data_IF_759461430430
#
_entry.id   IF_759461430430
#
_cell.length_a   1.000
_cell.length_b   1.000
_cell.length_c   1.000
_cell.angle_alpha   90.00
_cell.angle_beta   90.00
_cell.angle_gamma   90.00
#
_symmetry.space_group_name_H-M   'P 1'
#
loop_
_entity.id
_entity.type
_entity.pdbx_description
1 polymer ?
#
# COMPACT_ATOMS: atom_id res chain seq x y z
N UNK A 1 -78.08 -12.65 40.85
CA UNK A 1 -76.99 -12.44 39.62
C UNK A 1 -75.84 -12.09 40.63
N UNK A 2 -74.46 -12.55 40.32
CA UNK A 2 -73.97 -12.23 41.17
C UNK A 2 -73.06 -10.82 40.56
N UNK A 3 -72.68 -9.47 41.33
CA UNK A 3 -71.33 -9.15 40.83
C UNK A 3 -70.41 -9.19 41.31
N UNK A 4 -69.06 -9.12 40.73
CA UNK A 4 -67.74 -9.63 41.39
C UNK A 4 -67.20 -8.02 41.54
N UNK A 5 -66.14 -8.39 42.59
CA UNK A 5 -66.06 -7.58 43.53
C UNK A 5 -64.92 -6.60 43.13
N UNK A 6 -64.17 -5.36 43.56
CA UNK A 6 -63.50 -4.02 43.10
C UNK A 6 -61.95 -4.45 43.60
N UNK A 7 -61.19 -4.62 42.93
CA UNK A 7 -59.89 -4.70 42.87
C UNK A 7 -59.31 -3.16 43.45
N UNK A 8 -58.83 -2.84 44.87
CA UNK A 8 -57.85 -1.59 45.22
C UNK A 8 -57.03 -1.00 44.20
N UNK A 9 -56.92 0.24 44.35
CA UNK A 9 -56.44 1.18 43.87
C UNK A 9 -54.41 0.69 44.69
N UNK A 10 -53.54 1.30 43.65
CA UNK A 10 -52.43 1.15 43.82
C UNK A 10 -51.91 2.66 44.29
N UNK A 11 -50.89 2.61 44.68
CA UNK A 11 -50.50 3.79 45.23
C UNK A 11 -49.47 4.58 44.24
N UNK A 12 -49.33 5.50 44.15
CA UNK A 12 -48.31 6.67 43.29
C UNK A 12 -47.06 6.36 42.90
N UNK A 13 -46.46 5.36 41.79
CA UNK A 13 -45.13 5.47 41.96
C UNK A 13 -44.42 6.76 41.16
N UNK A 14 -43.76 7.45 42.32
CA UNK A 14 -43.09 8.99 41.57
C UNK A 14 -41.86 7.98 40.83
N UNK A 15 -42.46 9.12 39.76
CA UNK A 15 -41.57 8.99 39.05
C UNK A 15 -40.01 9.16 39.09
N UNK A 16 -38.93 8.84 38.89
CA UNK A 16 -37.38 8.63 38.92
C UNK A 16 -37.32 9.40 37.76
N UNK A 17 -37.19 10.62 37.25
CA UNK A 17 -36.68 10.85 36.83
C UNK A 17 -34.54 10.51 36.43
N UNK A 18 -34.23 9.39 35.99
CA UNK A 18 -32.95 9.68 35.68
C UNK A 18 -32.72 10.06 34.39
N UNK A 19 -32.12 11.63 34.69
CA UNK A 19 -31.16 12.50 33.96
C UNK A 19 -29.86 11.21 33.24
N UNK A 20 -30.36 10.76 31.81
CA UNK A 20 -29.23 10.31 31.29
C UNK A 20 -28.33 11.64 30.81
N UNK A 21 -27.38 11.72 31.54
CA UNK A 21 -26.10 12.77 31.55
C UNK A 21 -25.22 11.76 30.08
N UNK A 22 -25.31 12.48 29.28
CA UNK A 22 -24.94 12.33 27.98
C UNK A 22 -23.57 12.40 28.51
N UNK A 23 -22.25 11.34 28.65
CA UNK A 23 -21.09 12.11 28.78
C UNK A 23 -20.23 11.58 27.66
N UNK A 24 -20.77 12.84 26.69
CA UNK A 24 -20.14 13.11 25.15
C UNK A 24 -18.52 13.03 25.95
N UNK A 25 -17.75 12.10 26.56
CA UNK A 25 -16.20 12.15 26.68
C UNK A 25 -15.75 12.34 25.60
N UNK A 26 -15.31 13.69 24.73
CA UNK A 26 -14.54 13.66 23.85
C UNK A 26 -13.31 12.86 23.78
N UNK A 27 -13.34 12.01 22.61
CA UNK A 27 -12.53 10.88 22.52
C UNK A 27 -11.45 11.95 21.72
N UNK A 28 -10.09 12.38 22.08
CA UNK A 28 -9.43 12.49 21.55
C UNK A 28 -9.10 11.61 20.56
N UNK A 29 -8.76 12.02 19.24
CA UNK A 29 -8.35 11.42 18.00
C UNK A 29 -7.09 10.43 18.34
N UNK A 30 -6.30 10.17 18.98
CA UNK A 30 -5.76 9.52 19.48
C UNK A 30 -5.55 8.02 19.64
N UNK A 31 -7.07 8.23 20.28
CA UNK A 31 -6.94 6.42 20.66
C UNK A 31 -8.19 5.75 20.08
N UNK A 32 -8.35 5.20 18.78
CA UNK A 32 -8.61 4.52 17.83
C UNK A 32 -7.84 3.48 17.65
N UNK A 33 -8.44 1.61 17.86
CA UNK A 33 -7.01 0.77 18.63
C UNK A 33 -7.06 0.60 16.68
N UNK A 34 -5.45 0.43 16.28
CA UNK A 34 -4.86 0.39 14.90
C UNK A 34 -5.98 -0.70 14.42
N UNK A 35 -6.44 -0.76 13.40
CA UNK A 35 -7.47 -1.16 12.44
C UNK A 35 -6.21 -2.08 11.07
N UNK A 36 -6.96 -2.52 10.48
CA UNK A 36 -5.84 -3.26 8.89
C UNK A 36 -6.99 -2.79 7.84
N UNK A 37 -6.49 -2.31 6.98
CA UNK A 37 -6.94 -2.01 6.05
C UNK A 37 -6.51 -3.39 4.87
N UNK A 38 -7.69 -3.89 4.69
CA UNK A 38 -7.57 -4.42 2.88
C UNK A 38 -7.45 -3.99 1.33
N UNK A 39 -6.21 -3.77 0.49
CA UNK A 39 -5.79 -2.72 -0.17
C UNK A 39 -6.32 -3.87 -1.36
N UNK A 40 -6.60 -3.71 -2.46
CA UNK A 40 -6.56 -3.74 -3.69
C UNK A 40 -6.03 -2.86 -4.57
N UNK A 41 -4.68 -3.04 -5.59
CA UNK A 41 -3.82 -2.33 -5.67
C UNK A 41 -3.65 -2.73 -7.18
N UNK A 42 -4.08 -2.09 -8.35
CA UNK A 42 -3.33 -2.14 -9.37
C UNK A 42 -2.91 -1.47 -10.60
N UNK A 43 -2.49 -1.80 -11.79
CA UNK A 43 -1.90 -0.92 -12.40
C UNK A 43 -2.77 -0.43 -13.34
N UNK A 44 -3.12 1.14 -13.89
CA UNK A 44 -3.94 1.13 -14.46
C UNK A 44 -3.49 1.35 -16.18
N UNK A 45 -3.84 1.20 -17.13
CA UNK A 45 -3.30 1.04 -18.84
C UNK A 45 -2.99 -0.41 -19.30
N UNK A 46 -3.02 -1.02 -18.32
CA UNK A 46 -2.33 -2.28 -18.44
C UNK A 46 -3.31 -3.51 -18.61
N UNK A 47 -2.93 -4.67 -19.74
CA UNK A 47 -3.60 -5.68 -20.17
C UNK A 47 -2.93 -7.02 -20.30
N UNK A 48 -2.68 -7.84 -19.47
CA UNK A 48 -3.48 -8.47 -18.73
C UNK A 48 -3.45 -7.86 -17.17
N UNK A 49 -4.31 -7.36 -15.98
CA UNK A 49 -4.11 -6.35 -15.16
C UNK A 49 -2.85 -7.22 -14.17
N UNK A 50 -2.00 -6.02 -14.13
CA UNK A 50 -1.03 -6.47 -12.85
C UNK A 50 -1.52 -5.98 -11.56
N UNK A 51 -1.77 -6.98 -10.72
CA UNK A 51 -1.76 -6.39 -8.94
C UNK A 51 -1.92 -6.38 -7.81
N UNK A 52 -1.97 -6.06 -7.20
CA UNK A 52 -1.70 -7.35 -5.06
C UNK A 52 -3.03 -6.65 -4.05
N UNK A 53 -2.94 -7.54 -3.53
CA UNK A 53 -3.96 -7.79 -2.43
C UNK A 53 -2.95 -7.51 -1.17
N UNK A 54 -3.17 -6.14 -0.48
CA UNK A 54 -2.34 -5.90 0.79
C UNK A 54 -3.29 -6.09 1.88
N UNK A 55 -2.44 -6.63 3.13
CA UNK A 55 -3.00 -5.89 4.63
C UNK A 55 -2.19 -5.29 4.84
N UNK A 56 -2.41 -3.79 5.63
CA UNK A 56 -1.97 -2.94 6.21
C UNK A 56 -2.45 -1.84 7.15
N UNK A 57 -1.92 -2.08 8.19
CA UNK A 57 -2.45 -0.95 9.37
C UNK A 57 -2.94 0.17 9.27
N UNK A 58 -3.82 0.65 9.31
CA UNK A 58 -4.67 1.83 9.17
C UNK A 58 -3.32 2.83 10.07
N UNK A 59 -2.85 2.88 11.21
CA UNK A 59 -1.40 3.51 11.38
C UNK A 59 -0.40 3.73 10.67
N UNK A 60 -0.42 3.26 9.29
CA UNK A 60 1.03 3.31 8.92
C UNK A 60 0.94 4.50 8.05
N UNK A 61 1.96 5.12 7.76
CA UNK A 61 1.94 6.52 7.36
C UNK A 61 1.99 6.24 5.41
N UNK A 62 1.78 7.76 4.72
CA UNK A 62 2.04 7.72 3.54
C UNK A 62 3.08 7.08 3.13
N UNK A 63 4.11 7.64 4.08
CA UNK A 63 5.87 7.46 3.52
C UNK A 63 5.56 5.71 3.78
N UNK A 64 5.23 5.36 4.51
CA UNK A 64 5.64 3.51 5.04
C UNK A 64 4.44 2.84 3.66
N UNK A 65 3.32 3.75 3.03
CA UNK A 65 2.67 3.04 2.03
C UNK A 65 3.58 2.82 0.74
N UNK A 66 4.08 4.31 0.97
CA UNK A 66 4.82 4.27 -0.42
C UNK A 66 5.89 3.08 -0.45
N UNK A 67 6.97 2.67 0.89
CA UNK A 67 7.73 1.63 0.73
C UNK A 67 6.96 0.50 0.35
N UNK A 68 5.56 0.22 0.70
CA UNK A 68 5.33 -1.35 0.90
C UNK A 68 4.77 -1.21 -0.41
N UNK A 69 4.32 -0.23 -1.51
CA UNK A 69 3.94 -0.13 -2.86
C UNK A 69 5.38 -0.26 -3.77
N UNK A 70 6.23 0.35 -3.33
CA UNK A 70 7.42 -0.49 -4.36
C UNK A 70 8.40 -1.82 -4.26
N UNK A 71 8.22 -2.57 -2.45
CA UNK A 71 8.47 -3.64 -2.25
C UNK A 71 7.82 -4.47 -3.01
N UNK A 72 6.15 -4.48 -2.92
CA UNK A 72 5.13 -5.23 -3.46
C UNK A 72 4.93 -5.28 -5.29
N UNK A 73 5.68 -3.99 -5.93
CA UNK A 73 5.33 -4.12 -7.48
C UNK A 73 7.10 -4.29 -7.54
N UNK A 74 7.91 -4.47 -6.96
CA UNK A 74 9.04 -4.76 -7.14
C UNK A 74 10.25 -3.59 -7.79
N UNK A 75 9.95 -2.39 -7.22
CA UNK A 75 10.85 -1.17 -7.56
C UNK A 75 11.83 -1.11 -6.76
N UNK A 76 12.73 0.30 -6.91
CA UNK A 76 13.80 0.36 -6.02
C UNK A 76 13.87 2.12 -5.84
N UNK A 77 12.65 2.66 -5.62
CA UNK A 77 12.26 4.11 -5.29
C UNK A 77 13.36 5.19 -5.90
N UNK A 78 13.40 5.03 -7.25
CA UNK A 78 14.51 5.26 -8.04
C UNK A 78 14.36 6.87 -8.62
N UNK A 79 12.68 6.82 -8.56
CA UNK A 79 11.45 8.38 -9.36
C UNK A 79 10.74 8.92 -8.29
N UNK A 80 10.18 9.93 -8.83
CA UNK A 80 9.34 11.02 -7.93
C UNK A 80 7.85 9.99 -8.03
N UNK A 81 7.46 10.41 -6.61
CA UNK A 81 6.10 10.02 -6.48
C UNK A 81 5.24 10.66 -6.15
N UNK A 82 3.88 10.82 -6.17
CA UNK A 82 2.30 11.48 -5.25
C UNK A 82 1.81 10.15 -5.42
N UNK A 83 0.81 10.80 -4.00
CA UNK A 83 -0.54 10.08 -3.92
C UNK A 83 -1.61 10.93 -4.06
N UNK A 84 -2.59 11.06 -4.66
CA UNK A 84 -3.59 11.98 -5.21
C UNK A 84 -4.87 11.24 -3.76
N UNK A 85 -5.49 12.04 -2.95
CA UNK A 85 -6.55 10.95 -1.93
C UNK A 85 -7.35 12.17 -2.39
N UNK A 86 -8.72 12.03 -2.58
CA UNK A 86 -9.88 12.91 -2.62
C UNK A 86 -9.17 14.43 -3.13
N UNK A 87 -8.72 14.45 -4.71
CA UNK A 87 -7.68 15.49 -4.95
C UNK A 87 -6.61 16.26 -4.61
N UNK A 88 -6.44 15.66 -3.34
CA UNK A 88 -5.24 16.83 -2.85
C UNK A 88 -4.04 15.64 -2.83
N UNK A 89 -2.62 16.07 -3.43
CA UNK A 89 -0.98 15.47 -3.27
C UNK A 89 -0.85 15.07 -2.05
N UNK A 90 0.10 14.17 -1.69
CA UNK A 90 0.56 13.80 -1.21
C UNK A 90 1.65 12.75 -1.16
N UNK A 91 2.93 13.27 -0.18
CA UNK A 91 4.56 12.47 -1.04
C UNK A 91 5.44 12.35 -0.16
N UNK A 92 6.62 12.29 -0.26
CA UNK A 92 8.09 12.49 -0.27
C UNK A 92 8.52 13.72 -0.76
N UNK A 93 9.00 14.86 -0.57
CA UNK A 93 9.53 16.38 -1.11
C UNK A 93 10.66 15.04 -1.29
N UNK A 94 11.27 15.81 -2.52
CA UNK A 94 12.90 15.38 -2.89
C UNK A 94 13.54 16.33 -3.84
N UNK A 95 14.31 16.84 -3.50
CA UNK A 95 15.25 17.95 -4.31
C UNK A 95 15.47 18.07 -6.04
N UNK A 96 14.72 19.32 -6.13
CA UNK A 96 14.07 19.30 -7.17
C UNK A 96 13.18 18.81 -8.01
N UNK A 97 12.40 18.31 -7.14
CA UNK A 97 10.68 17.48 -7.24
C UNK A 97 9.96 18.38 -6.75
N UNK A 98 8.58 17.65 -6.57
CA UNK A 98 7.26 18.28 -5.92
C UNK A 98 7.83 18.60 -4.39
N UNK A 99 6.88 19.52 -3.76
CA UNK A 99 6.87 20.11 -2.52
C UNK A 99 5.42 19.52 -2.20
N UNK A 100 5.09 19.38 -0.91
CA UNK A 100 3.80 18.78 -0.39
C UNK A 100 3.51 19.33 0.90
N UNK A 101 2.32 19.93 1.12
CA UNK A 101 1.85 20.58 2.52
C UNK A 101 2.18 20.18 3.81
N UNK A 102 1.60 18.47 3.88
CA UNK A 102 1.73 17.54 4.49
C UNK A 102 2.76 16.81 4.58
N UNK A 103 3.11 16.56 6.13
CA UNK A 103 4.39 15.53 6.75
C UNK A 103 4.28 14.30 6.05
N UNK A 104 4.27 13.25 5.00
CA UNK A 104 4.03 12.05 4.94
C UNK A 104 4.58 11.29 5.79
N UNK A 105 5.10 11.18 6.80
CA UNK A 105 5.53 10.65 7.80
C UNK A 105 4.75 10.66 8.82
N UNK A 106 4.06 12.14 8.98
CA UNK A 106 3.11 11.93 10.01
C UNK A 106 1.54 11.62 9.44
N UNK A 107 1.45 11.98 8.47
CA UNK A 107 0.22 11.43 7.67
C UNK A 107 -0.12 10.23 8.27
N UNK A 108 -0.98 9.79 8.49
CA UNK A 108 -1.72 8.20 8.91
C UNK A 108 -2.71 8.00 8.17
N UNK A 109 -2.68 6.40 7.28
CA UNK A 109 -4.20 5.99 6.86
C UNK A 109 -5.42 6.40 7.22
N UNK A 110 -5.60 6.11 8.53
CA UNK A 110 -6.90 6.60 9.38
C UNK A 110 -7.42 7.81 9.39
N UNK A 111 -6.20 8.26 9.23
CA UNK A 111 -6.59 9.95 9.22
C UNK A 111 -7.33 10.65 8.05
N UNK A 112 -7.46 10.09 7.09
CA UNK A 112 -8.26 10.05 5.81
C UNK A 112 -9.90 9.42 6.44
N UNK A 113 -10.64 8.60 7.22
CA UNK A 113 -11.52 7.98 7.12
C UNK A 113 -12.20 7.38 6.38
N UNK A 114 -10.83 6.91 5.56
CA UNK A 114 -11.73 5.96 4.33
C UNK A 114 -13.29 5.47 4.32
N UNK A 115 -14.03 5.05 3.20
CA UNK A 115 -14.89 4.71 3.28
C UNK A 115 -14.46 3.03 2.31
N UNK A 116 -15.46 2.45 3.11
CA UNK A 116 -15.41 1.19 1.95
C UNK A 116 -15.69 0.94 0.53
N UNK A 117 -14.86 0.47 -0.09
CA UNK A 117 -14.84 0.89 -1.97
C UNK A 117 -14.00 2.17 -2.01
N UNK A 118 -13.96 2.94 -1.34
CA UNK A 118 -13.64 4.23 -1.53
C UNK A 118 -11.55 3.81 -1.87
N UNK A 119 -11.56 4.95 -3.21
CA UNK A 119 -10.45 4.73 -4.01
C UNK A 119 -9.45 6.13 -3.93
N UNK A 120 -7.93 6.02 -3.74
CA UNK A 120 -7.07 6.83 -4.20
C UNK A 120 -6.04 6.37 -5.12
N UNK A 121 -5.56 7.41 -5.77
CA UNK A 121 -4.35 7.27 -6.86
C UNK A 121 -2.94 7.25 -6.47
N UNK A 122 -1.90 6.49 -6.81
CA UNK A 122 -0.22 6.49 -6.33
C UNK A 122 0.33 6.48 -7.99
N UNK A 123 1.10 7.56 -8.04
CA UNK A 123 1.96 7.95 -9.23
C UNK A 123 3.18 7.53 -8.89
N UNK A 124 3.53 6.91 -9.44
CA UNK A 124 5.08 6.88 -9.26
C UNK A 124 5.90 6.83 -11.01
N UNK A 125 7.54 6.91 -10.75
CA UNK A 125 7.95 7.61 -12.06
C UNK A 125 7.12 8.91 -12.93
N UNK A 126 6.74 9.95 -12.40
CA UNK A 126 6.22 11.29 -13.27
C UNK A 126 6.34 11.07 -14.44
N UNK A 127 7.67 10.08 -15.25
CA UNK A 127 7.98 10.74 -16.43
C UNK A 127 7.26 9.31 -17.28
N UNK A 128 7.72 8.26 -16.85
CA UNK A 128 6.53 7.35 -17.46
C UNK A 128 5.02 7.16 -16.98
N UNK A 129 4.46 7.71 -15.99
CA UNK A 129 3.44 7.95 -15.29
C UNK A 129 2.81 6.73 -14.83
N UNK A 130 3.04 5.52 -14.53
CA UNK A 130 2.81 4.59 -13.90
C UNK A 130 1.78 5.13 -12.78
N UNK A 131 0.19 4.97 -13.00
CA UNK A 131 -0.77 5.28 -12.18
C UNK A 131 -1.05 3.43 -11.57
N UNK A 132 -1.12 3.72 -10.23
CA UNK A 132 -1.85 2.47 -9.52
C UNK A 132 -3.25 2.88 -9.01
N UNK A 133 -3.89 2.22 -9.22
CA UNK A 133 -5.71 2.69 -8.53
C UNK A 133 -5.21 1.72 -6.94
N UNK A 134 -5.73 2.16 -5.71
CA UNK A 134 -5.89 1.91 -4.93
C UNK A 134 -7.16 1.75 -4.23
N UNK A 135 -7.84 0.32 -3.88
CA UNK A 135 -9.05 0.20 -3.52
C UNK A 135 -9.09 -0.28 -2.17
N UNK A 136 -9.30 0.51 -1.13
CA UNK A 136 -9.92 0.03 0.55
C UNK A 136 -11.33 -1.12 0.15
N UNK A 137 -10.58 -2.07 -0.08
CA UNK A 137 -11.42 -3.40 -0.11
C UNK A 137 -12.48 -3.76 0.88
N UNK A 138 -11.64 -3.32 2.41
CA UNK A 138 -12.29 -4.26 3.81
C UNK A 138 -11.63 -3.47 4.71
N UNK A 139 -12.14 -3.00 5.88
CA UNK A 139 -11.76 -2.77 7.13
C UNK A 139 -11.86 -3.67 8.36
N UNK A 140 -11.02 -4.30 8.79
CA UNK A 140 -10.64 -5.87 9.20
C UNK A 140 -10.03 -5.00 11.03
N UNK A 141 -10.14 -6.15 11.92
CA UNK A 141 -10.03 -5.74 13.40
C UNK A 141 -8.34 -6.23 12.74
N UNK A 142 -7.41 -5.53 14.35
CA UNK A 142 -5.90 -6.02 14.01
C UNK A 142 -6.03 -7.61 14.48
N UNK A 143 -5.67 -8.58 13.95
CA UNK A 143 -4.86 -9.60 14.32
C UNK A 143 -3.32 -9.49 14.63
N UNK A 144 -3.08 -9.83 16.13
CA UNK A 144 -2.04 -10.43 17.44
C UNK A 144 -1.38 -11.10 16.48
N UNK A 145 -1.61 -12.21 15.76
CA UNK A 145 -0.95 -13.74 15.47
C UNK A 145 0.11 -12.99 14.20
N UNK A 146 -0.92 -11.46 13.29
CA UNK A 146 0.01 -11.66 12.02
C UNK A 146 1.10 -10.42 11.81
N UNK A 147 1.66 -10.40 11.13
CA UNK A 147 2.84 -9.38 10.64
C UNK A 147 2.01 -8.39 10.13
N UNK A 148 2.20 -7.55 9.58
CA UNK A 148 1.69 -6.36 8.92
C UNK A 148 2.98 -5.51 8.41
N UNK A 149 3.12 -5.06 7.00
CA UNK A 149 2.40 -5.80 5.81
C UNK A 149 2.41 -6.60 5.21
N UNK A 150 1.13 -7.29 4.55
CA UNK A 150 1.13 -8.33 4.28
C UNK A 150 0.47 -8.90 3.03
N UNK A 151 1.15 -9.60 2.20
CA UNK A 151 0.61 -9.61 0.57
C UNK A 151 -0.03 -10.79 0.73
N UNK A 152 -1.72 -10.51 0.41
CA UNK A 152 -2.65 -11.79 0.48
C UNK A 152 -2.72 -12.41 -0.86
N UNK A 153 -2.56 -11.83 -1.79
CA UNK A 153 -2.96 -12.13 -2.99
C UNK A 153 -2.37 -11.29 -4.14
N UNK A 154 -1.78 -11.56 -5.39
CA UNK A 154 -1.62 -11.29 -6.69
C UNK A 154 -1.56 -11.58 -8.07
N UNK A 155 -0.98 -10.89 -8.73
CA UNK A 155 -0.80 -11.43 -10.05
C UNK A 155 -0.05 -10.66 -10.98
N UNK A 156 0.95 -11.53 -11.65
CA UNK A 156 1.77 -11.12 -12.31
C UNK A 156 3.44 -10.27 -12.03
N UNK A 157 4.24 -9.87 -12.45
CA UNK A 157 5.35 -9.40 -12.02
C UNK A 157 4.94 -7.70 -11.74
N UNK A 158 5.30 -6.85 -11.17
CA UNK A 158 5.70 -5.83 -11.73
C UNK A 158 6.42 -5.47 -12.81
N UNK A 159 5.78 -4.17 -13.24
CA UNK A 159 6.73 -3.47 -15.12
C UNK A 159 8.22 -3.51 -14.44
N UNK A 160 8.90 -3.38 -15.48
CA UNK A 160 10.68 -2.81 -15.00
C UNK A 160 10.58 -1.51 -15.19
N UNK A 161 11.15 -0.97 -14.19
CA UNK A 161 11.75 0.29 -14.35
C UNK A 161 12.37 0.69 -15.55
N UNK A 162 11.48 2.43 -16.28
CA UNK A 162 12.62 2.95 -17.08
C UNK A 162 11.90 2.39 -18.61
N UNK A 163 11.21 1.72 -18.53
CA UNK A 163 10.67 0.89 -19.72
C UNK A 163 9.85 1.82 -20.67
N UNK A 164 9.49 2.82 -19.98
CA UNK A 164 8.84 4.37 -20.76
C UNK A 164 7.51 4.10 -20.97
N UNK A 165 6.75 3.83 -19.33
CA UNK A 165 5.40 3.97 -19.10
C UNK A 165 4.77 2.31 -19.33
N UNK A 166 2.79 3.03 -19.32
CA UNK A 166 1.91 1.66 -19.53
C UNK A 166 2.13 0.97 -20.65
N UNK A 167 2.37 2.33 -22.11
CA UNK A 167 1.64 2.13 -23.45
C UNK A 167 3.03 1.18 -23.61
N UNK A 168 3.99 1.90 -23.64
CA UNK A 168 5.83 0.96 -23.91
C UNK A 168 5.51 0.00 -23.88
N UNK A 169 5.37 -0.68 -22.35
CA UNK A 169 5.34 -2.25 -21.45
C UNK A 169 4.08 -2.73 -22.43
N UNK A 170 2.92 -2.07 -22.80
CA UNK A 170 2.16 -3.04 -23.57
C UNK A 170 3.12 -3.48 -25.30
N UNK A 171 3.31 -2.46 -25.37
CA UNK A 171 3.82 -2.58 -27.09
C UNK A 171 5.41 -3.28 -26.40
N UNK A 172 6.11 -3.36 -25.61
CA UNK A 172 7.22 -4.49 -25.22
C UNK A 172 6.27 -5.42 -25.28
N UNK A 173 4.74 -5.97 -24.25
CA UNK A 173 4.74 -7.58 -24.01
C UNK A 173 4.64 -8.27 -25.76
N UNK A 174 3.95 -7.32 -26.74
CA UNK A 174 3.83 -7.99 -27.79
C UNK A 174 5.21 -8.06 -28.72
N UNK A 175 6.36 -7.15 -28.37
CA UNK A 175 7.42 -7.67 -28.86
C UNK A 175 8.16 -9.01 -28.85
N UNK A 176 8.24 -9.10 -27.26
CA UNK A 176 8.89 -10.09 -26.64
C UNK A 176 7.89 -11.45 -25.83
N UNK A 177 7.00 -12.09 -27.07
CA UNK A 177 6.81 -12.98 -26.80
C UNK A 177 7.19 -14.42 -26.62
N UNK A 178 6.95 -15.70 -25.47
CA UNK A 178 7.86 -16.54 -25.29
C UNK A 178 8.44 -16.98 -26.35
N UNK A 179 7.45 -17.67 -27.52
CA UNK A 179 8.44 -18.11 -28.35
C UNK A 179 9.38 -17.46 -29.63
N UNK A 180 9.83 -16.48 -28.81
CA UNK A 180 10.74 -15.15 -29.60
C UNK A 180 11.92 -15.35 -28.22
N UNK A 181 11.40 -14.89 -26.91
CA UNK A 181 12.51 -14.60 -26.34
C UNK A 181 13.18 -16.54 -25.79
N UNK A 182 12.66 -17.08 -25.39
CA UNK A 182 13.26 -18.50 -25.07
C UNK A 182 14.26 -18.83 -25.85
N UNK A 183 14.26 -19.29 -27.45
CA UNK A 183 15.46 -19.15 -28.53
C UNK A 183 17.25 -18.15 -27.71
N UNK A 184 16.04 -16.89 -27.82
CA UNK A 184 17.33 -15.69 -27.82
C UNK A 184 18.49 -15.79 -25.98
N UNK A 185 16.99 -16.14 -24.84
CA UNK A 185 17.36 -16.22 -24.02
C UNK A 185 18.64 -17.49 -23.97
N UNK A 186 18.40 -18.67 -24.47
CA UNK A 186 19.12 -19.72 -24.87
C UNK A 186 20.17 -19.75 -25.31
N UNK A 187 20.27 -19.19 -26.54
CA UNK A 187 21.77 -18.81 -27.29
C UNK A 187 21.96 -18.11 -26.25
N UNK A 188 22.16 -16.55 -25.80
CA UNK A 188 22.82 -15.90 -25.24
C UNK A 188 23.68 -16.44 -24.09
N UNK A 189 22.85 -17.28 -23.50
CA UNK A 189 23.57 -18.36 -22.42
C UNK A 189 24.65 -19.34 -22.72
N UNK A 190 24.81 -20.02 -24.01
CA UNK A 190 25.17 -20.49 -24.89
C UNK A 190 26.72 -19.92 -25.55
N UNK A 191 26.48 -18.31 -25.64
CA UNK A 191 27.67 -17.57 -26.20
C UNK A 191 28.50 -17.29 -25.51
N UNK A 192 27.94 -16.84 -24.10
CA UNK A 192 28.57 -16.32 -23.38
C UNK A 192 28.73 -17.40 -21.63
N UNK A 193 28.88 -18.75 -22.12
CA UNK A 193 28.88 -19.43 -21.09
C UNK A 193 30.29 -19.35 -20.10
N UNK A 194 31.20 -18.69 -20.44
CA UNK A 194 32.89 -18.60 -19.60
C UNK A 194 32.34 -17.27 -19.26
N UNK A 195 31.67 -16.15 -19.48
CA UNK A 195 31.68 -14.85 -19.28
C UNK A 195 30.35 -14.63 -19.12
N UNK A 196 29.07 -14.47 -18.12
CA UNK A 196 28.14 -13.91 -18.16
C UNK A 196 28.00 -12.36 -18.10
N UNK A 197 28.85 -11.70 -17.07
CA UNK A 197 28.71 -10.38 -16.54
C UNK A 197 28.81 -9.35 -18.08
N UNK A 198 29.04 -9.68 -19.10
CA UNK A 198 29.36 -8.93 -19.99
C UNK A 198 27.31 -9.01 -20.76
N UNK A 199 26.87 -9.64 -20.66
CA UNK A 199 25.31 -9.73 -20.99
C UNK A 199 24.69 -10.12 -19.93
N UNK A 200 24.85 -9.71 -18.32
CA UNK A 200 23.78 -9.94 -17.55
C UNK A 200 22.57 -8.37 -17.06
N UNK A 201 22.90 -7.52 -18.57
CA UNK A 201 21.50 -6.39 -18.39
C UNK A 201 20.69 -7.22 -18.75
N UNK A 202 20.85 -8.07 -20.61
CA UNK A 202 20.16 -8.55 -21.27
C UNK A 202 19.28 -9.70 -20.87
N UNK A 203 20.11 -10.32 -20.30
CA UNK A 203 19.66 -12.07 -19.32
C UNK A 203 18.52 -11.65 -18.59
N UNK A 204 19.11 -10.96 -17.73
CA UNK A 204 17.49 -10.02 -16.87
C UNK A 204 16.79 -9.49 -17.55
N UNK A 205 16.54 -8.68 -18.84
CA UNK A 205 15.36 -8.42 -19.42
C UNK A 205 14.50 -9.16 -19.80
N UNK A 206 15.19 -10.12 -20.75
CA UNK A 206 14.95 -11.73 -21.45
C UNK A 206 14.44 -12.23 -20.21
N UNK A 207 15.24 -13.03 -19.12
CA UNK A 207 14.51 -13.45 -17.84
C UNK A 207 13.27 -12.91 -17.26
N UNK A 208 13.34 -11.68 -17.26
CA UNK A 208 11.85 -11.10 -16.92
C UNK A 208 10.92 -11.51 -17.71
N UNK A 209 10.62 -11.55 -19.14
CA UNK A 209 9.67 -11.31 -20.25
C UNK A 209 9.18 -13.03 -20.14
N UNK A 210 9.96 -13.71 -19.58
CA UNK A 210 9.95 -15.10 -19.38
C UNK A 210 9.07 -15.42 -18.29
N UNK A 211 9.51 -14.91 -17.02
CA UNK A 211 9.07 -15.18 -15.73
C UNK A 211 7.10 -13.77 -15.14
N UNK A 212 7.45 -13.25 -16.56
CA UNK A 212 6.33 -12.27 -16.50
C UNK A 212 4.99 -11.82 -15.72
N UNK A 213 4.17 -13.37 -16.54
CA UNK A 213 2.94 -13.83 -15.96
C UNK A 213 2.95 -14.12 -14.35
N UNK A 214 4.32 -14.92 -13.85
CA UNK A 214 4.43 -15.35 -12.20
C UNK A 214 4.48 -14.25 -11.64
N UNK A 215 4.06 -14.55 -9.92
CA UNK A 215 4.10 -13.58 -8.86
C UNK A 215 4.27 -14.24 -8.41
N UNK A 216 5.27 -14.06 -7.21
CA UNK A 216 5.95 -14.85 -6.01
C UNK A 216 5.33 -14.17 -4.51
N UNK A 217 4.45 -14.27 -4.07
CA UNK A 217 3.80 -13.98 -3.36
C UNK A 217 4.66 -14.04 -1.81
N UNK A 218 5.44 -15.17 -2.01
CA UNK A 218 6.57 -15.62 -0.73
C UNK A 218 7.27 -14.25 -0.76
N UNK A 219 8.12 -13.87 -2.03
CA UNK A 219 9.31 -13.30 -2.02
C UNK A 219 9.03 -12.06 -1.93
N UNK A 220 7.50 -11.18 -2.12
CA UNK A 220 7.05 -10.15 -1.73
C UNK A 220 7.17 -10.22 -0.13
N UNK A 221 6.65 -11.23 0.83
CA UNK A 221 6.21 -11.22 1.81
C UNK A 221 7.26 -11.16 2.82
N UNK A 222 8.74 -11.86 1.93
CA UNK A 222 9.63 -11.94 3.02
C UNK A 222 10.00 -10.43 2.99
N UNK A 223 10.15 -9.62 1.58
CA UNK A 223 10.91 -8.77 1.62
C UNK A 223 9.60 -7.64 2.59
N UNK A 224 8.61 -7.75 2.94
CA UNK A 224 7.65 -7.12 3.38
C UNK A 224 8.17 -7.05 5.21
N UNK A 225 8.58 -8.21 5.53
CA UNK A 225 8.70 -8.68 6.91
C UNK A 225 10.28 -7.93 7.13
N UNK A 226 11.01 -8.14 6.42
CA UNK A 226 12.56 -7.50 6.56
C UNK A 226 12.33 -6.05 6.96
N UNK A 227 11.21 -4.96 5.55
CA UNK A 227 11.00 -3.37 5.85
C UNK A 227 10.82 -3.33 7.06
N UNK A 228 9.07 -4.23 7.80
CA UNK A 228 9.37 -3.99 8.90
C UNK A 228 9.87 -4.31 9.77
N UNK A 229 10.51 -5.43 9.84
CA UNK A 229 11.69 -5.15 11.22
C UNK A 229 12.63 -3.90 11.17
N UNK A 230 13.18 -3.69 10.05
CA UNK A 230 14.05 -2.38 10.03
C UNK A 230 13.50 -1.22 10.70
N UNK A 231 12.35 -0.97 10.38
CA UNK A 231 11.68 0.48 10.73
C UNK A 231 11.06 0.11 12.59
N UNK A 232 10.94 -1.11 12.94
CA UNK A 232 10.91 -1.49 14.78
C UNK A 232 12.57 -1.38 15.22
N UNK A 233 13.54 -1.02 14.55
CA UNK A 233 15.11 -0.68 15.21
C UNK A 233 15.58 0.62 14.83
N UNK A 234 14.85 1.51 14.35
CA UNK A 234 14.65 3.42 14.05
C UNK A 234 14.04 3.75 15.18
N UNK A 235 13.32 3.66 15.89
CA UNK A 235 12.71 4.07 16.82
C UNK A 235 13.09 4.20 17.97
N UNK A 236 14.51 3.95 18.08
CA UNK A 236 15.79 4.16 19.78
C UNK A 236 16.97 5.16 18.84
N UNK A 237 16.63 5.51 17.76
CA UNK A 237 18.01 6.85 17.30
C UNK A 237 17.14 7.98 16.80
N UNK A 238 16.90 8.71 17.81
CA UNK A 238 16.62 10.07 17.33
C UNK A 238 18.04 10.87 17.09
N UNK A 239 18.29 11.18 15.51
CA UNK A 239 19.05 12.17 14.84
C UNK A 239 18.61 13.44 15.03
N UNK A 240 19.33 13.89 15.77
CA UNK A 240 19.09 15.13 16.30
C UNK A 240 19.79 16.24 14.96
N UNK A 241 19.32 16.45 14.18
CA UNK A 241 19.72 17.45 12.86
C UNK A 241 20.34 18.73 13.75
N UNK A 242 21.20 18.96 13.82
CA UNK A 242 22.08 19.70 14.48
C UNK A 242 22.35 20.72 13.05
N UNK A 243 21.18 21.81 13.61
CA UNK A 243 21.58 23.16 12.54
C UNK A 243 22.71 23.69 12.87
N UNK A 244 23.88 24.02 12.09
CA UNK A 244 25.15 24.46 12.27
C UNK A 244 25.15 25.53 11.43
N UNK A 245 24.34 26.84 11.83
CA UNK A 245 24.11 28.20 10.81
C UNK A 245 25.94 28.39 11.24
N UNK A 246 26.46 28.88 9.80
CA UNK A 246 27.74 29.95 10.30
C UNK A 246 27.66 30.47 9.04
N UNK A 247 27.79 32.12 8.84
CA UNK A 247 28.32 32.78 8.77
C UNK A 247 28.02 32.93 6.84
#
# INVERSE_FOLDING_TARGET
MKVPPCFPSLPDADILCIEVISIEKGMSSTDQAAQVYQLRIWIRHISPQIWRRLLVRSDSTIAQLHDILQIAFGWRDEHLHRFLIRGKPYGIARSGGMSFDDNPHQVQLRDFHFRSKETLVYEYDLTDWWQHEIRLEQVLPLDPTKRYPLCVAGKRRGPLEDCGGPRAFMDLQDEYPLYKVLPQFAQMLLDHRDDLDDCQGELRRLAYWIVREDFDRRAVNRRLVEYSAGQTGEKGSSHAYSDTGDH
#
